data_IF_845052652017
#
_entry.id   IF_845052652017
#
_cell.length_a   1.000
_cell.length_b   1.000
_cell.length_c   1.000
_cell.angle_alpha   90.00
_cell.angle_beta   90.00
_cell.angle_gamma   90.00
#
_symmetry.space_group_name_H-M   'P 1'
#
loop_
_entity.id
_entity.type
_entity.pdbx_description
1 polymer ?
#
# COMPACT_ATOMS: atom_id res chain seq x y z
N UNK A 1 47.10 62.07 26.17
CA UNK A 1 47.36 60.76 25.79
C UNK A 1 46.13 59.92 26.38
N UNK A 2 45.31 59.80 25.86
CA UNK A 2 44.37 58.67 26.54
C UNK A 2 44.64 57.50 25.55
N UNK A 3 44.83 56.32 26.71
CA UNK A 3 44.67 54.64 26.39
C UNK A 3 43.21 54.51 26.48
N UNK A 4 42.62 53.18 25.91
CA UNK A 4 41.56 53.00 25.32
C UNK A 4 42.06 51.28 25.74
N UNK A 5 41.45 51.10 26.50
CA UNK A 5 41.21 49.63 27.11
C UNK A 5 40.33 48.77 26.13
N UNK A 6 40.50 47.66 25.52
CA UNK A 6 39.66 46.74 24.80
C UNK A 6 39.07 45.49 25.68
N UNK A 7 38.00 45.24 25.81
CA UNK A 7 37.19 44.21 26.57
C UNK A 7 36.91 42.92 25.70
N UNK A 8 36.94 41.64 25.97
CA UNK A 8 37.28 40.35 25.07
C UNK A 8 35.87 40.44 24.59
N UNK A 9 35.36 40.10 23.70
CA UNK A 9 34.23 39.45 23.65
C UNK A 9 33.71 37.85 24.13
N UNK A 10 33.03 37.75 24.89
CA UNK A 10 32.68 36.06 25.40
C UNK A 10 32.46 35.38 23.68
N UNK A 11 32.51 33.82 23.29
CA UNK A 11 31.87 33.36 22.60
C UNK A 11 30.94 32.53 23.10
N UNK A 12 29.50 32.88 22.50
CA UNK A 12 28.29 32.41 23.06
C UNK A 12 28.17 31.02 22.26
N UNK A 13 28.63 29.41 23.22
CA UNK A 13 28.47 28.23 22.47
C UNK A 13 26.64 28.02 22.15
N UNK A 14 27.21 27.38 21.00
CA UNK A 14 25.80 27.05 19.85
C UNK A 14 24.98 25.85 20.63
N UNK A 15 23.96 26.30 20.44
CA UNK A 15 22.65 25.19 21.31
C UNK A 15 22.65 24.33 19.65
N UNK A 16 22.29 22.78 20.60
CA UNK A 16 22.31 21.93 19.80
C UNK A 16 20.95 22.03 18.61
N UNK A 17 21.35 21.88 17.44
CA UNK A 17 20.36 21.79 15.97
C UNK A 17 18.82 20.60 16.28
N UNK A 18 18.08 21.04 16.43
CA UNK A 18 17.02 20.19 16.60
C UNK A 18 16.60 19.49 15.28
N UNK A 19 16.14 18.19 15.15
CA UNK A 19 16.26 17.49 13.77
C UNK A 19 15.27 18.46 13.24
N UNK A 20 15.51 18.67 11.95
CA UNK A 20 14.95 19.38 10.74
C UNK A 20 13.40 18.56 10.43
N UNK A 21 12.29 18.94 10.77
CA UNK A 21 11.40 18.28 9.77
C UNK A 21 11.22 18.75 8.61
N UNK A 22 11.95 18.35 7.67
CA UNK A 22 12.30 18.71 6.16
C UNK A 22 10.61 19.11 5.53
N UNK A 23 11.06 20.01 4.80
CA UNK A 23 10.00 21.14 3.86
C UNK A 23 8.82 20.27 3.09
N UNK A 24 7.58 20.08 3.32
CA UNK A 24 6.47 19.32 2.63
C UNK A 24 7.03 19.09 1.42
N UNK A 25 6.99 17.68 0.76
CA UNK A 25 7.59 17.61 -0.75
C UNK A 25 6.35 17.92 -1.32
N UNK A 26 6.24 18.86 -2.25
CA UNK A 26 5.17 19.29 -3.12
C UNK A 26 4.81 18.59 -4.23
N UNK A 27 5.50 16.91 -4.78
CA UNK A 27 5.18 15.84 -5.72
C UNK A 27 3.53 14.92 -4.57
N UNK A 28 3.89 15.11 -3.38
CA UNK A 28 2.90 14.11 -2.46
C UNK A 28 1.76 14.47 -1.59
N UNK A 29 1.56 13.87 -1.45
CA UNK A 29 0.05 14.27 -0.84
C UNK A 29 0.29 13.32 0.52
N UNK A 30 0.37 13.47 2.03
CA UNK A 30 0.30 12.47 2.95
C UNK A 30 -1.05 12.89 4.08
N UNK A 31 -1.72 11.65 4.14
CA UNK A 31 -2.29 11.89 5.34
C UNK A 31 -1.91 11.06 6.56
N UNK A 32 -2.21 11.50 7.92
CA UNK A 32 -1.82 11.11 8.99
C UNK A 32 -2.73 10.92 10.00
N UNK A 33 -2.80 9.35 11.00
CA UNK A 33 -3.26 9.03 11.57
C UNK A 33 -3.00 9.17 13.20
N UNK A 34 -3.73 9.89 13.93
CA UNK A 34 -3.27 9.80 15.45
C UNK A 34 -3.59 8.97 15.97
N UNK A 35 -2.28 9.14 16.97
CA UNK A 35 -2.31 7.68 17.84
C UNK A 35 -3.58 7.02 18.63
N UNK A 36 -5.04 8.32 19.09
CA UNK A 36 -6.26 7.37 18.82
C UNK A 36 -6.95 6.74 17.79
N UNK A 37 -6.90 7.46 16.41
CA UNK A 37 -7.41 6.78 15.79
C UNK A 37 -7.24 5.34 15.07
N UNK A 38 -5.89 5.27 15.81
CA UNK A 38 -4.64 4.42 15.21
C UNK A 38 -5.37 2.68 16.14
N UNK A 39 -5.57 2.94 17.47
CA UNK A 39 -5.67 2.39 18.56
C UNK A 39 -7.45 1.79 18.05
N UNK A 40 -8.23 2.89 17.77
CA UNK A 40 -9.71 2.97 17.33
C UNK A 40 -9.80 1.81 16.35
N UNK A 41 -8.93 2.27 15.19
CA UNK A 41 -8.97 1.06 13.90
C UNK A 41 -9.09 -0.37 14.05
N UNK A 42 -7.37 -0.46 15.26
CA UNK A 42 -7.40 -2.28 15.84
C UNK A 42 -8.87 -2.82 16.33
N UNK A 43 -8.97 -1.82 17.50
CA UNK A 43 -10.61 -1.91 18.42
C UNK A 43 -11.40 -2.67 17.61
N UNK A 44 -11.65 -1.67 16.14
CA UNK A 44 -12.82 -1.79 15.34
C UNK A 44 -12.83 -2.93 14.65
N UNK A 45 -11.69 -3.22 13.63
CA UNK A 45 -11.31 -4.69 12.78
C UNK A 45 -10.82 -5.83 13.96
N UNK A 46 -12.20 -6.44 14.81
CA UNK A 46 -11.69 -7.61 15.59
C UNK A 46 -11.98 -8.76 14.45
N UNK A 47 -11.42 -9.74 14.53
CA UNK A 47 -11.43 -10.98 13.89
C UNK A 47 -12.81 -11.91 13.64
N UNK A 48 -13.62 -11.41 14.79
CA UNK A 48 -15.09 -11.71 13.49
C UNK A 48 -15.48 -10.69 12.74
N UNK A 49 -15.35 -8.92 12.73
CA UNK A 49 -15.49 -8.17 11.71
C UNK A 49 -14.56 -8.75 10.56
N UNK A 50 -13.47 -8.80 10.41
CA UNK A 50 -12.31 -9.34 9.49
C UNK A 50 -13.02 -9.77 8.96
N UNK A 51 -13.55 -11.21 9.66
CA UNK A 51 -14.41 -12.27 8.76
C UNK A 51 -15.42 -12.37 8.23
N UNK A 52 -16.37 -11.27 8.52
CA UNK A 52 -17.85 -11.25 8.03
C UNK A 52 -17.64 -10.13 6.98
N UNK A 53 -16.99 -8.93 6.64
CA UNK A 53 -16.93 -8.28 5.80
C UNK A 53 -16.72 -8.27 4.06
N UNK A 54 -16.16 -9.77 3.91
CA UNK A 54 -16.17 -10.36 2.73
C UNK A 54 -17.96 -11.04 2.61
N UNK A 55 -18.91 -11.27 3.32
CA UNK A 55 -20.27 -11.97 3.33
C UNK A 55 -21.70 -10.93 2.61
N UNK A 56 -20.80 -9.54 2.93
CA UNK A 56 -22.16 -8.02 2.30
C UNK A 56 -21.76 -7.85 0.42
N UNK A 57 -20.38 -8.35 0.58
CA UNK A 57 -20.11 -8.05 -1.13
C UNK A 57 -20.37 -9.06 -1.80
N UNK A 58 -20.68 -8.84 -2.67
CA UNK A 58 -20.82 -10.24 -4.09
C UNK A 58 -20.38 -9.22 -5.55
N UNK A 59 -19.03 -9.40 -6.07
CA UNK A 59 -18.98 -8.95 -7.15
C UNK A 59 -19.05 -9.88 -8.44
N UNK A 60 -20.30 -11.19 -7.95
CA UNK A 60 -19.82 -12.25 -9.37
C UNK A 60 -19.24 -13.35 -9.08
N UNK A 61 -19.07 -14.40 -10.36
CA UNK A 61 -18.29 -15.61 -10.01
C UNK A 61 -17.05 -14.83 -10.32
N UNK A 62 -16.15 -15.74 -9.94
CA UNK A 62 -14.72 -15.23 -9.98
C UNK A 62 -14.13 -16.03 -11.88
N UNK A 63 -13.46 -15.20 -12.32
CA UNK A 63 -13.65 -15.48 -13.58
C UNK A 63 -12.52 -16.69 -14.10
N UNK A 64 -12.42 -16.99 -15.33
CA UNK A 64 -11.34 -18.35 -15.86
C UNK A 64 -9.92 -18.15 -15.65
N UNK A 65 -9.36 -16.54 -15.60
CA UNK A 65 -8.02 -16.50 -15.59
C UNK A 65 -7.45 -16.64 -14.44
N UNK A 66 -7.73 -15.71 -12.98
CA UNK A 66 -7.70 -15.97 -12.17
C UNK A 66 -7.54 -16.65 -11.38
N UNK A 67 -6.35 -17.69 -10.59
CA UNK A 67 -6.79 -19.34 -9.92
C UNK A 67 -6.08 -18.78 -8.28
N UNK A 68 -6.79 -19.52 -7.66
CA UNK A 68 -6.29 -19.34 -6.09
C UNK A 68 -5.04 -19.76 -6.34
N UNK A 69 -4.23 -19.28 -5.40
CA UNK A 69 -2.64 -18.91 -4.71
C UNK A 69 -2.32 -20.57 -3.82
N UNK A 70 -1.82 -21.15 -4.34
CA UNK A 70 -1.18 -22.57 -3.42
C UNK A 70 -0.12 -22.87 -3.28
N UNK A 71 0.80 -21.97 -3.74
CA UNK A 71 2.38 -22.21 -3.73
C UNK A 71 2.76 -21.44 -1.98
N UNK A 72 3.37 -20.97 -1.89
CA UNK A 72 4.56 -20.60 -0.45
C UNK A 72 3.66 -19.45 -0.20
N UNK A 73 3.08 -19.36 1.22
CA UNK A 73 2.60 -18.32 1.60
C UNK A 73 3.22 -17.14 1.84
N UNK A 74 2.27 -16.44 0.98
CA UNK A 74 2.70 -14.82 0.53
C UNK A 74 2.62 -14.44 2.06
N UNK A 75 3.88 -14.08 2.88
CA UNK A 75 4.04 -13.58 3.87
C UNK A 75 3.59 -11.78 3.88
N UNK A 76 4.25 -11.56 2.61
CA UNK A 76 4.00 -9.89 1.97
C UNK A 76 3.10 -9.41 2.33
N UNK A 77 1.79 -9.73 1.77
CA UNK A 77 0.85 -9.69 0.73
C UNK A 77 -0.24 -9.90 1.47
N UNK A 78 -0.99 -9.28 1.98
CA UNK A 78 -1.84 -9.14 2.91
C UNK A 78 -3.56 -8.24 2.52
N UNK A 79 -4.63 -8.29 3.09
CA UNK A 79 -5.61 -7.49 2.83
C UNK A 79 -5.30 -5.92 3.96
N UNK A 80 -5.84 -4.64 3.28
CA UNK A 80 -5.67 -3.62 3.91
C UNK A 80 -7.34 -3.06 4.04
N UNK A 81 -7.75 -3.59 5.23
CA UNK A 81 -8.87 -2.73 5.83
C UNK A 81 -9.15 -1.75 6.39
N UNK A 82 -10.42 -0.86 5.89
CA UNK A 82 -10.72 0.09 6.12
C UNK A 82 -11.83 0.42 5.88
N UNK A 83 -12.63 2.14 6.83
CA UNK A 83 -14.50 2.15 6.98
C UNK A 83 -14.25 3.14 5.44
N UNK A 84 -14.62 3.06 3.73
CA UNK A 84 -15.17 4.01 3.45
C UNK A 84 -15.58 5.34 3.40
N UNK A 85 -15.55 6.09 2.62
CA UNK A 85 -16.38 7.17 2.28
C UNK A 85 -17.94 7.39 2.57
N UNK A 86 -18.56 6.10 2.52
CA UNK A 86 -19.65 5.74 2.71
C UNK A 86 -20.44 5.33 3.98
N UNK A 87 -18.86 5.29 4.92
CA UNK A 87 -19.38 4.65 6.06
C UNK A 87 -19.64 2.95 5.65
N UNK A 88 -18.89 2.27 4.97
CA UNK A 88 -18.87 1.17 4.57
C UNK A 88 -17.82 0.32 4.87
N UNK A 89 -17.75 -0.76 5.92
CA UNK A 89 -16.32 -2.07 5.48
C UNK A 89 -15.61 -2.46 4.47
N UNK A 90 -14.82 -2.27 4.08
CA UNK A 90 -14.37 -2.53 3.07
C UNK A 90 -12.57 -3.08 2.72
N UNK A 91 -12.20 -3.43 1.99
CA UNK A 91 -10.71 -4.26 1.74
C UNK A 91 -10.21 -3.57 0.02
N UNK A 92 -9.00 -3.41 0.39
CA UNK A 92 -7.97 -3.70 -0.62
C UNK A 92 -7.00 -4.81 -0.54
N UNK A 93 -6.00 -5.22 -1.23
CA UNK A 93 -4.80 -5.96 -1.29
C UNK A 93 -3.70 -4.69 -1.06
N UNK A 94 -2.74 -5.14 0.07
CA UNK A 94 -1.81 -4.24 0.13
C UNK A 94 -0.22 -5.04 -0.04
N UNK A 95 0.78 -4.54 -0.21
CA UNK A 95 2.22 -5.47 0.06
C UNK A 95 3.18 -5.10 0.72
N UNK A 96 3.95 -5.49 1.94
CA UNK A 96 4.99 -4.79 2.55
C UNK A 96 6.12 -4.73 1.75
N UNK A 97 6.73 -4.22 1.89
CA UNK A 97 8.21 -3.75 0.89
C UNK A 97 9.75 -3.20 1.89
N UNK A 98 10.57 -3.98 1.30
CA UNK A 98 11.41 -3.15 2.15
C UNK A 98 11.82 -1.95 2.04
N UNK A 99 11.88 -1.21 3.09
CA UNK A 99 11.84 -0.09 3.42
C UNK A 99 13.08 0.55 4.51
N UNK A 100 13.33 1.93 4.65
CA UNK A 100 14.47 2.41 5.58
C UNK A 100 14.07 1.97 7.07
N UNK A 101 12.67 2.87 7.05
CA UNK A 101 11.38 2.41 8.65
C UNK A 101 11.41 0.57 8.56
N UNK A 102 11.25 0.23 8.11
CA UNK A 102 11.04 -1.27 8.00
C UNK A 102 9.15 -1.51 8.18
N UNK A 103 8.56 -0.90 7.71
CA UNK A 103 7.06 0.25 7.96
C UNK A 103 6.15 0.29 6.77
N UNK A 104 7.00 -0.12 5.70
CA UNK A 104 5.82 0.48 4.44
C UNK A 104 5.16 -0.81 3.72
N UNK A 105 3.93 -0.44 3.40
CA UNK A 105 3.04 -0.87 2.74
C UNK A 105 3.28 -0.55 1.48
N UNK A 106 3.00 -0.99 0.00
CA UNK A 106 2.50 -0.53 -1.45
C UNK A 106 0.75 -0.76 -1.56
N UNK A 107 0.23 0.32 -2.00
CA UNK A 107 -1.40 -0.30 -2.65
C UNK A 107 -1.64 0.77 -3.70
N UNK A 108 -2.61 0.44 -4.22
CA UNK A 108 -3.46 1.64 -5.07
C UNK A 108 -3.41 2.92 -4.33
N UNK A 109 -3.91 4.06 -5.12
CA UNK A 109 -4.20 5.28 -4.41
C UNK A 109 -5.59 5.19 -4.08
N UNK A 110 -6.70 4.48 -4.86
CA UNK A 110 -7.80 4.95 -4.66
C UNK A 110 -8.36 3.99 -3.06
N UNK A 111 -7.25 2.70 -2.47
CA UNK A 111 -7.38 2.29 -1.94
C UNK A 111 -7.19 3.10 -0.03
N UNK A 112 -6.53 3.85 -0.32
CA UNK A 112 -6.50 4.93 0.90
C UNK A 112 -7.30 6.49 0.85
N UNK A 113 -7.90 6.50 -0.12
CA UNK A 113 -8.83 7.97 -0.34
C UNK A 113 -9.67 7.92 -1.89
N UNK A 114 -10.56 8.58 -1.70
CA UNK A 114 -10.87 8.96 -3.25
C UNK A 114 -10.20 9.68 -4.21
N UNK A 115 -10.02 9.51 -5.15
CA UNK A 115 -9.50 10.09 -6.37
C UNK A 115 -10.06 12.08 -6.33
N UNK A 116 -9.21 12.65 -6.57
CA UNK A 116 -9.30 13.93 -7.25
C UNK A 116 -10.32 14.50 -5.74
N UNK A 117 -9.81 14.52 -4.79
CA UNK A 117 -10.57 14.46 -3.58
C UNK A 117 -9.49 15.41 -2.14
N UNK A 118 -9.82 16.53 -1.56
CA UNK A 118 -9.65 17.75 -0.86
C UNK A 118 -9.26 16.94 0.28
N UNK A 119 -10.12 15.98 0.66
CA UNK A 119 -10.11 15.79 2.34
C UNK A 119 -9.82 14.20 2.54
N UNK A 120 -9.54 13.68 3.39
CA UNK A 120 -9.52 12.29 3.66
C UNK A 120 -10.74 12.16 3.89
N UNK A 121 -11.13 10.28 3.32
CA UNK A 121 -12.30 10.12 3.12
C UNK A 121 -12.74 8.91 3.69
N UNK A 122 -11.36 7.94 4.46
CA UNK A 122 -11.16 6.67 4.65
C UNK A 122 -10.58 6.65 6.08
N UNK A 123 -11.12 6.00 7.08
CA UNK A 123 -10.99 5.84 8.58
C UNK A 123 -10.77 4.21 8.88
N UNK A 124 -10.12 4.47 9.95
CA UNK A 124 -10.01 3.19 10.64
C UNK A 124 -8.75 1.70 9.52
N UNK A 125 -8.11 2.15 9.42
CA UNK A 125 -7.08 1.41 8.81
C UNK A 125 -6.05 0.62 9.18
N UNK A 126 -6.40 -0.89 8.44
CA UNK A 126 -5.80 -1.79 9.57
C UNK A 126 -4.78 -2.96 7.94
N UNK A 127 -3.70 -3.12 8.28
CA UNK A 127 -3.13 -3.92 6.81
C UNK A 127 -3.02 -5.06 8.08
N UNK A 128 -3.35 -6.15 7.64
CA UNK A 128 -2.92 -7.80 7.73
C UNK A 128 -2.17 -8.48 6.62
N UNK A 129 -0.99 -8.99 6.76
CA UNK A 129 -0.55 -9.77 6.13
C UNK A 129 -0.78 -11.25 6.20
N UNK A 130 -0.33 -12.20 5.13
CA UNK A 130 -0.55 -13.41 5.23
C UNK A 130 -2.11 -13.96 5.19
N UNK A 131 -3.19 -12.82 5.01
CA UNK A 131 -4.50 -13.27 5.62
C UNK A 131 -4.92 -14.37 4.79
N UNK A 132 -5.67 -15.53 5.46
CA UNK A 132 -6.41 -16.28 4.87
C UNK A 132 -7.79 -17.01 5.60
N UNK A 133 -8.98 -17.15 5.06
CA UNK A 133 -10.00 -17.57 6.13
C UNK A 133 -10.29 -16.95 7.41
N UNK A 134 -10.25 -15.34 7.24
CA UNK A 134 -10.17 -15.31 9.12
C UNK A 134 -9.06 -15.27 9.68
N UNK A 135 -7.64 -15.93 9.42
CA UNK A 135 -6.54 -16.11 9.90
C UNK A 135 -5.30 -15.36 9.79
N UNK A 136 -5.11 -14.50 10.84
CA UNK A 136 -4.00 -13.24 10.64
C UNK A 136 -2.82 -14.22 11.59
N UNK A 137 -1.92 -14.64 10.76
CA UNK A 137 -0.83 -15.15 11.22
C UNK A 137 -0.01 -14.45 11.90
N UNK A 138 0.33 -12.76 11.23
CA UNK A 138 0.83 -12.03 12.17
C UNK A 138 0.68 -10.97 12.47
N UNK A 139 -0.72 -11.04 12.97
CA UNK A 139 -1.85 -10.16 13.68
C UNK A 139 -2.35 -8.93 12.34
N UNK A 140 -2.53 -7.94 12.84
CA UNK A 140 -2.88 -6.68 12.20
C UNK A 140 -1.84 -5.60 12.75
N UNK A 141 -1.85 -4.51 11.51
CA UNK A 141 -0.86 -3.34 11.78
C UNK A 141 -1.56 -1.92 11.52
N UNK A 142 -1.75 -1.38 12.19
CA UNK A 142 -3.09 0.00 12.16
C UNK A 142 -2.20 1.05 10.33
N UNK A 143 -2.62 1.34 10.44
CA UNK A 143 -1.93 2.47 9.33
C UNK A 143 -1.43 4.27 10.01
N UNK A 144 -0.27 4.43 10.05
CA UNK A 144 -0.11 5.49 10.82
C UNK A 144 0.12 6.95 9.74
N UNK A 145 0.37 6.49 8.85
CA UNK A 145 0.29 7.48 7.52
C UNK A 145 0.42 7.11 6.07
N UNK A 146 -1.06 7.26 5.18
CA UNK A 146 -0.99 7.29 3.92
C UNK A 146 -0.35 8.14 2.84
N UNK A 147 0.56 8.16 1.83
CA UNK A 147 1.12 8.67 1.21
C UNK A 147 0.74 8.58 -0.42
N UNK A 148 0.44 9.76 -1.41
CA UNK A 148 0.27 9.38 -2.65
C UNK A 148 0.89 10.30 -3.02
N UNK A 149 0.83 10.18 -4.65
CA UNK A 149 1.26 11.33 -5.47
C UNK A 149 0.35 12.34 -5.19
N UNK A 150 0.56 13.44 -5.21
CA UNK A 150 -0.33 15.39 -5.51
C UNK A 150 -1.22 14.68 -7.23
N UNK A 151 -0.60 14.44 -7.73
CA UNK A 151 -1.69 14.09 -8.85
C UNK A 151 -2.79 12.95 -8.87
N UNK A 152 -2.87 12.01 -8.02
CA UNK A 152 -3.59 11.41 -7.55
C UNK A 152 -4.40 12.20 -6.67
N UNK A 153 -4.55 13.23 -5.92
CA UNK A 153 -5.11 14.25 -5.33
C UNK A 153 -6.15 15.04 -5.62
N UNK A 154 -5.46 15.51 -6.93
CA UNK A 154 -5.64 17.07 -7.90
C UNK A 154 -6.46 16.29 -8.96
N UNK A 155 -6.02 15.04 -9.66
CA UNK A 155 -6.22 15.20 -10.96
C UNK A 155 -6.85 13.73 -11.44
N UNK A 156 -6.98 12.80 -10.02
CA UNK A 156 -7.21 11.14 -10.36
C UNK A 156 -5.95 10.77 -11.05
N UNK A 157 -5.03 10.95 -11.26
CA UNK A 157 -3.64 9.96 -12.09
C UNK A 157 -2.62 9.21 -11.30
N UNK A 158 -2.11 8.62 -11.60
CA UNK A 158 -1.10 7.80 -10.82
C UNK A 158 -1.57 7.04 -9.39
N UNK A 159 -2.67 5.78 -9.85
CA UNK A 159 -3.29 5.35 -8.90
C UNK A 159 -2.13 4.28 -7.84
N UNK A 160 -1.48 5.02 -7.11
CA UNK A 160 -0.31 4.25 -6.41
C UNK A 160 -0.69 4.96 -4.85
N UNK A 161 -0.15 4.04 -4.04
CA UNK A 161 0.05 4.36 -2.65
C UNK A 161 1.18 4.19 -2.00
N UNK A 162 1.65 4.55 -0.75
CA UNK A 162 2.64 4.02 0.07
C UNK A 162 1.79 4.17 1.39
N UNK A 163 1.61 3.31 2.41
CA UNK A 163 1.10 3.49 3.55
C UNK A 163 2.33 2.93 4.87
N UNK A 164 2.65 3.69 5.75
CA UNK A 164 3.52 3.52 6.79
C UNK A 164 2.77 2.94 8.27
N UNK A 165 2.91 1.47 8.44
CA UNK A 165 2.08 1.61 9.55
C UNK A 165 3.06 1.20 11.11
N UNK A 166 2.20 1.02 11.80
CA UNK A 166 2.53 0.52 13.48
C UNK A 166 3.64 -0.74 13.83
N UNK A 167 4.35 -0.16 14.61
CA UNK A 167 5.12 -2.22 15.09
C UNK A 167 3.50 -2.78 15.20
N UNK A 168 3.66 -3.82 15.38
CA UNK A 168 2.66 -5.21 15.99
C UNK A 168 2.75 -4.90 17.29
N UNK A 169 1.29 -5.31 18.28
CA UNK A 169 1.21 -5.61 19.67
C UNK A 169 2.32 -6.04 20.55
N UNK A 170 3.63 -6.69 19.84
CA UNK A 170 5.02 -7.22 20.44
C UNK A 170 5.77 -5.87 20.22
N UNK A 171 5.59 -4.82 19.23
CA UNK A 171 6.83 -3.70 19.43
C UNK A 171 8.03 -4.08 18.21
N UNK A 172 7.07 -5.28 17.41
CA UNK A 172 7.99 -5.40 16.14
C UNK A 172 7.63 -4.60 14.77
N UNK A 173 8.58 -4.03 14.36
CA UNK A 173 7.93 -3.83 12.99
C UNK A 173 7.18 -4.71 11.97
N UNK A 174 6.82 -4.15 10.72
CA UNK A 174 6.29 -5.09 9.84
C UNK A 174 7.32 -5.97 9.08
N UNK A 175 8.21 -5.36 8.34
CA UNK A 175 9.18 -6.32 7.67
C UNK A 175 10.12 -7.49 8.41
N UNK A 176 10.34 -6.99 9.43
CA UNK A 176 11.02 -8.17 10.54
C UNK A 176 10.25 -8.98 11.01
N UNK A 177 8.56 -9.10 10.60
CA UNK A 177 8.35 -9.79 10.75
C UNK A 177 7.86 -10.85 9.70
N UNK A 178 7.65 -10.09 8.38
CA UNK A 178 7.13 -10.88 7.47
C UNK A 178 7.97 -10.71 5.99
N UNK A 179 8.93 -10.14 6.35
CA UNK A 179 10.10 -9.33 5.00
C UNK A 179 9.64 -8.18 4.65
N UNK A 180 9.92 -8.48 3.01
CA UNK A 180 9.21 -7.15 2.17
C UNK A 180 9.79 -7.57 0.80
N UNK A 181 8.89 -7.27 -0.15
CA UNK A 181 9.22 -7.45 -1.48
C UNK A 181 10.63 -6.12 -2.14
N UNK A 182 11.32 -6.53 -2.75
CA UNK A 182 12.13 -5.46 -3.60
C UNK A 182 11.11 -4.42 -4.34
N UNK A 183 10.92 -3.82 -4.46
CA UNK A 183 10.24 -2.86 -5.46
C UNK A 183 11.39 -1.96 -6.58
N UNK A 184 10.96 -1.78 -7.69
CA UNK A 184 11.81 -1.49 -8.76
C UNK A 184 10.71 0.06 -9.60
N UNK A 185 11.29 1.46 -9.27
CA UNK A 185 10.58 2.32 -10.01
C UNK A 185 11.76 2.15 -11.74
N UNK A 186 10.88 2.82 -12.93
CA UNK A 186 11.48 3.21 -14.20
C UNK A 186 11.48 1.55 -14.74
N UNK A 187 11.03 0.61 -14.18
CA UNK A 187 11.09 -0.72 -14.80
C UNK A 187 10.62 -0.73 -16.21
N UNK A 188 11.56 -1.44 -17.62
CA UNK A 188 10.63 -1.00 -18.55
C UNK A 188 9.25 -1.96 -18.78
N UNK A 189 8.04 -1.46 -19.08
CA UNK A 189 6.95 -2.61 -19.39
C UNK A 189 7.67 -3.65 -20.32
N UNK A 190 7.11 -4.50 -19.77
CA UNK A 190 7.50 -6.58 -20.33
C UNK A 190 7.25 -6.99 -19.42
N UNK A 191 7.71 -8.13 -20.24
CA UNK A 191 8.14 -9.04 -19.30
C UNK A 191 7.03 -10.17 -18.55
N UNK A 192 7.51 -11.49 -17.87
CA UNK A 192 6.52 -12.22 -17.51
C UNK A 192 5.80 -11.79 -15.97
N UNK A 193 5.36 -11.18 -15.39
CA UNK A 193 4.15 -10.85 -14.60
C UNK A 193 3.38 -11.89 -13.86
N UNK A 194 3.23 -11.46 -12.33
CA UNK A 194 2.45 -12.53 -11.58
C UNK A 194 1.47 -10.88 -10.68
N UNK A 195 0.47 -10.88 -10.69
CA UNK A 195 -0.36 -9.83 -10.05
C UNK A 195 -1.34 -10.75 -9.21
N UNK A 196 -1.16 -10.44 -8.22
CA UNK A 196 -1.51 -10.98 -6.31
C UNK A 196 -3.00 -10.35 -6.75
N UNK A 197 -3.71 -10.55 -5.77
CA UNK A 197 -5.04 -10.22 -4.93
C UNK A 197 -5.86 -10.69 -3.82
N UNK A 198 -6.94 -9.51 -3.43
CA UNK A 198 -7.88 -10.90 -2.22
C UNK A 198 -9.16 -9.99 -3.12
N UNK A 199 -9.64 -10.29 -4.47
CA UNK A 199 -10.89 -10.04 -4.94
C UNK A 199 -12.35 -10.44 -4.16
N UNK A 200 -13.55 -9.63 -4.27
CA UNK A 200 -14.70 -10.01 -3.56
C UNK A 200 -15.47 -11.04 -4.63
N UNK A 201 -14.97 -11.30 -5.78
CA UNK A 201 -15.76 -12.36 -6.26
C UNK A 201 -15.93 -14.07 -5.72
N UNK A 202 -17.07 -14.51 -6.04
CA UNK A 202 -17.32 -15.90 -5.63
C UNK A 202 -16.77 -17.06 -6.15
N UNK A 203 -16.05 -17.94 -5.37
CA UNK A 203 -16.23 -18.63 -4.12
C UNK A 203 -15.56 -17.68 -3.16
N UNK A 204 -14.43 -17.28 -3.33
CA UNK A 204 -13.25 -16.68 -2.29
C UNK A 204 -13.50 -15.91 -1.73
N UNK A 205 -14.73 -14.39 -2.04
CA UNK A 205 -15.50 -13.13 -1.26
C UNK A 205 -13.92 -12.85 -0.34
N UNK A 206 -13.22 -12.61 -0.91
CA UNK A 206 -11.83 -12.30 -0.12
C UNK A 206 -11.18 -13.11 0.93
N UNK A 207 -11.31 -14.36 0.56
CA UNK A 207 -10.71 -15.12 1.44
C UNK A 207 -9.64 -15.82 1.46
N UNK A 208 -9.48 -15.59 -0.18
CA UNK A 208 -8.27 -16.39 -0.05
C UNK A 208 -7.76 -15.56 -1.18
N UNK A 209 -6.22 -15.53 -1.19
CA UNK A 209 -5.36 -14.68 -2.48
C UNK A 209 -5.32 -15.44 -3.47
N UNK A 210 -5.71 -14.72 -4.57
CA UNK A 210 -5.58 -15.12 -5.96
C UNK A 210 -4.63 -14.42 -7.09
N UNK A 211 -4.14 -15.13 -7.97
CA UNK A 211 -2.84 -14.38 -8.78
C UNK A 211 -3.83 -14.87 -10.03
N UNK A 212 -2.88 -13.69 -10.72
CA UNK A 212 -2.96 -14.02 -12.36
C UNK A 212 -1.73 -14.10 -13.08
N UNK A 213 -1.25 -14.70 -13.91
CA UNK A 213 -0.11 -14.17 -15.05
C UNK A 213 -0.10 -14.03 -16.18
N UNK A 214 0.77 -13.32 -16.65
CA UNK A 214 0.91 -12.77 -17.92
C UNK A 214 2.24 -12.30 -18.25
N UNK A 215 2.10 -11.58 -19.43
CA UNK A 215 2.83 -10.48 -20.00
C UNK A 215 2.39 -9.64 -19.36
N UNK A 216 3.02 -8.22 -18.83
CA UNK A 216 2.84 -6.96 -18.87
C UNK A 216 3.03 -5.84 -20.70
N UNK A 217 1.92 -5.44 -21.04
CA UNK A 217 2.14 -4.76 -21.66
C UNK A 217 1.62 -2.86 -21.33
N UNK A 218 2.29 -2.35 -22.80
CA UNK A 218 2.15 -0.62 -22.42
C UNK A 218 0.56 -0.46 -22.33
N UNK A 219 0.08 0.45 -21.55
CA UNK A 219 -1.21 1.13 -21.67
C UNK A 219 -1.31 2.32 -21.69
N UNK A 220 -2.29 3.23 -22.45
CA UNK A 220 -2.47 4.91 -22.21
C UNK A 220 -2.04 5.70 -20.87
N UNK A 221 -1.81 6.49 -20.79
CA UNK A 221 -1.98 7.21 -19.52
C UNK A 221 -0.85 6.63 -18.92
N UNK A 222 0.27 6.41 -19.08
CA UNK A 222 1.64 5.68 -18.21
C UNK A 222 1.43 4.25 -17.13
N UNK A 223 0.45 3.60 -18.07
CA UNK A 223 -0.19 2.45 -17.16
C UNK A 223 0.67 1.57 -18.20
N UNK A 224 0.16 0.06 -17.52
CA UNK A 224 0.36 -1.35 -18.02
C UNK A 224 -0.58 -2.26 -17.58
N UNK A 225 -0.75 -3.35 -18.63
CA UNK A 225 -1.76 -4.58 -18.71
C UNK A 225 -1.31 -5.47 -18.30
N UNK A 226 -1.88 -6.22 -17.64
CA UNK A 226 -1.52 -7.96 -17.72
C UNK A 226 -3.29 -8.15 -17.54
N UNK A 227 -3.07 -9.53 -18.42
CA UNK A 227 -4.51 -10.78 -18.69
C UNK A 227 -4.58 -10.98 -17.15
N UNK A 228 -5.93 -10.38 -16.76
CA UNK A 228 -6.68 -10.82 -15.72
C UNK A 228 -7.88 -10.36 -15.33
N UNK A 229 -8.78 -11.12 -14.86
CA UNK A 229 -9.65 -11.03 -14.07
C UNK A 229 -10.15 -10.62 -12.67
N UNK A 230 -9.13 -10.70 -12.10
CA UNK A 230 -9.76 -10.23 -10.57
C UNK A 230 -10.70 -9.18 -10.27
N UNK A 231 -11.37 -8.96 -9.62
CA UNK A 231 -12.67 -7.81 -9.41
C UNK A 231 -12.17 -6.79 -8.37
N UNK A 232 -12.86 -6.31 -7.96
CA UNK A 232 -13.08 -5.03 -6.42
C UNK A 232 -12.37 -6.35 -5.43
N UNK A 233 -11.54 -5.68 -4.76
CA UNK A 233 -10.67 -5.90 -3.19
C UNK A 233 -9.42 -6.71 -3.58
N UNK A 234 -8.97 -7.20 -5.43
CA UNK A 234 -7.37 -7.08 -5.23
C UNK A 234 -7.28 -6.11 -5.60
N UNK A 235 -7.80 -5.13 -5.51
CA UNK A 235 -7.11 -3.64 -5.63
C UNK A 235 -5.83 -3.22 -4.63
N UNK A 236 -4.99 -2.73 -5.47
CA UNK A 236 -3.90 -2.19 -4.22
C UNK A 236 -2.74 -3.78 -4.44
N UNK A 237 -3.20 -4.54 -4.99
CA UNK A 237 -2.41 -5.65 -4.97
C UNK A 237 -1.08 -6.04 -5.56
N UNK A 238 0.01 -6.86 -5.52
CA UNK A 238 1.50 -6.72 -6.37
C UNK A 238 1.09 -6.85 -7.47
N UNK A 239 2.30 -6.21 -8.24
CA UNK A 239 2.42 -6.91 -9.69
C UNK A 239 3.92 -7.35 -9.72
N UNK A 240 4.19 -8.74 -9.31
CA UNK A 240 5.69 -9.26 -9.05
C UNK A 240 6.27 -9.76 -10.12
N UNK A 241 7.48 -9.23 -10.91
CA UNK A 241 8.50 -9.71 -11.83
C UNK A 241 9.56 -10.39 -10.88
N UNK A 242 10.85 -11.16 -11.77
CA UNK A 242 11.36 -12.05 -11.00
C UNK A 242 10.58 -12.67 -9.91
N UNK A 243 9.43 -13.14 -9.99
CA UNK A 243 9.26 -14.36 -9.16
C UNK A 243 9.01 -15.34 -8.89
N UNK A 244 9.88 -15.76 -7.50
CA UNK A 244 10.47 -17.32 -6.89
C UNK A 244 8.85 -17.26 -6.67
N UNK A 245 8.10 -18.56 -6.78
CA UNK A 245 7.24 -19.02 -6.21
C UNK A 245 7.50 -20.26 -4.83
N UNK A 246 9.12 -20.68 -4.78
CA UNK A 246 9.13 -21.18 -3.57
C UNK A 246 9.49 -20.79 -2.04
N UNK A 247 9.99 -19.42 -2.39
CA UNK A 247 10.14 -18.04 -1.72
C UNK A 247 8.65 -17.15 -1.62
N UNK A 248 8.50 -16.74 -2.44
CA UNK A 248 7.52 -15.92 -2.36
C UNK A 248 7.88 -14.41 -2.75
N UNK A 249 9.15 -14.43 -3.28
CA UNK A 249 10.09 -13.26 -3.13
C UNK A 249 10.03 -12.72 -4.79
N UNK A 250 10.01 -11.47 -5.41
CA UNK A 250 9.91 -11.10 -6.37
C UNK A 250 10.17 -9.58 -6.43
N UNK A 251 10.37 -8.88 -7.31
CA UNK A 251 10.28 -7.17 -7.62
C UNK A 251 8.83 -6.59 -7.70
N UNK A 252 8.46 -6.16 -7.38
CA UNK A 252 7.00 -5.23 -7.26
C UNK A 252 7.30 -4.28 -8.20
N UNK A 253 6.50 -3.76 -9.46
CA UNK A 253 6.57 -3.43 -10.59
C UNK A 253 5.58 -2.36 -11.02
N UNK A 254 4.28 -2.92 -10.07
CA UNK A 254 2.79 -1.93 -10.26
C UNK A 254 2.11 -2.62 -9.22
N UNK A 255 1.20 -2.34 -9.14
CA UNK A 255 -0.31 -2.62 -8.41
C UNK A 255 -1.31 -2.57 -8.84
N UNK A 256 -2.26 -3.40 -8.76
CA UNK A 256 -3.52 -3.88 -9.09
C UNK A 256 -4.63 -2.33 -9.04
N UNK A 257 -4.66 -1.72 -10.33
CA UNK A 257 -5.66 -0.39 -9.96
C UNK A 257 -6.76 -0.07 -10.79
N UNK A 258 -7.51 -0.89 -11.62
CA UNK A 258 -8.83 -0.94 -12.42
C UNK A 258 -8.29 -2.01 -13.33
N UNK A 259 -9.61 -2.39 -13.83
CA UNK A 259 -10.25 -3.48 -14.93
C UNK A 259 -10.27 -2.78 -16.25
N UNK A 260 -11.16 -3.84 -17.10
CA UNK A 260 -11.80 -2.74 -18.13
C UNK A 260 -12.93 -2.28 -17.99
N UNK A 261 -13.87 -2.39 -16.87
CA UNK A 261 -14.94 -1.41 -16.62
C UNK A 261 -15.29 -1.99 -15.35
N UNK A 262 -16.19 -1.60 -15.11
CA UNK A 262 -17.04 -1.93 -13.54
C UNK A 262 -17.42 -3.57 -13.43
N UNK A 263 -17.61 -4.23 -14.63
CA UNK A 263 -17.56 -6.20 -14.57
C UNK A 263 -16.00 -6.92 -14.81
N UNK A 264 -16.14 -8.14 -14.97
CA UNK A 264 -15.31 -8.72 -14.35
C UNK A 264 -14.37 -8.25 -16.30
N UNK A 265 -13.10 -7.85 -16.09
CA UNK A 265 -12.92 -7.28 -16.97
C UNK A 265 -11.71 -8.70 -17.53
N UNK A 266 -11.04 -8.50 -18.33
CA UNK A 266 -10.04 -9.31 -19.69
C UNK A 266 -8.43 -8.87 -18.68
N UNK A 267 -8.77 -8.06 -18.41
CA UNK A 267 -6.86 -7.29 -18.17
C UNK A 267 -7.39 -6.79 -17.16
N UNK A 268 -6.14 -6.74 -15.89
CA UNK A 268 -5.61 -5.19 -15.16
C UNK A 268 -4.91 -4.64 -15.02
N UNK A 269 -5.21 -3.26 -15.37
CA UNK A 269 -4.17 -2.46 -14.94
C UNK A 269 -3.67 -1.87 -13.92
N UNK A 270 -2.19 -0.95 -14.18
CA UNK A 270 -1.72 -0.93 -12.86
C UNK A 270 -0.74 0.37 -13.44
N UNK A 271 -0.32 1.43 -12.98
CA UNK A 271 0.70 2.46 -12.75
C UNK A 271 2.23 2.30 -13.26
N UNK A 272 2.61 2.16 -14.43
CA UNK A 272 4.31 2.17 -14.54
C UNK A 272 4.65 3.02 -13.22
N UNK A 273 5.34 2.17 -12.03
CA UNK A 273 5.88 2.57 -11.32
C UNK A 273 7.50 3.44 -11.56
N UNK A 274 6.86 4.67 -11.98
CA UNK A 274 7.94 6.41 -12.10
C UNK A 274 8.15 6.62 -11.14
N UNK A 275 8.68 8.27 -11.08
CA UNK A 275 8.89 9.36 -10.59
C UNK A 275 8.18 9.72 -9.44
N UNK A 276 6.65 10.01 -9.60
CA UNK A 276 5.15 9.93 -8.62
C UNK A 276 5.29 8.69 -7.57
N UNK A 277 5.62 7.53 -7.98
CA UNK A 277 5.66 6.29 -7.34
C UNK A 277 6.82 6.44 -6.18
N UNK A 278 8.34 6.40 -6.42
CA UNK A 278 9.32 6.64 -6.38
C UNK A 278 9.53 7.46 -5.30
N UNK A 279 8.79 9.10 -5.08
CA UNK A 279 8.85 9.84 -4.34
C UNK A 279 7.75 9.41 -3.19
N UNK A 280 6.50 8.90 -3.89
CA UNK A 280 5.50 8.18 -2.58
C UNK A 280 6.31 7.22 -1.78
N UNK A 281 7.21 6.49 -1.89
CA UNK A 281 7.80 5.34 -1.54
C UNK A 281 8.76 6.24 0.00
N UNK A 282 9.77 7.12 -1.18
CA UNK A 282 10.71 7.46 -0.40
C UNK A 282 9.90 8.42 0.91
N UNK A 283 8.90 9.20 0.64
CA UNK A 283 8.52 9.84 1.53
C UNK A 283 7.86 9.06 3.28
N UNK A 284 7.49 7.56 2.50
CA UNK A 284 6.54 7.10 3.22
C UNK A 284 8.20 6.07 4.36
N UNK A 285 8.67 6.01 3.65
CA UNK A 285 9.91 5.52 4.53
C UNK A 285 11.20 6.51 5.31
N UNK A 286 10.75 7.85 5.06
CA UNK A 286 10.92 8.62 6.24
C UNK A 286 10.36 8.59 7.44
N UNK A 287 9.52 8.05 7.85
CA UNK A 287 8.41 8.18 8.91
C UNK A 287 8.16 9.50 8.88
#
# INVERSE_FOLDING_TARGET
MLLACVVPASEAAAAPQGAVHGAPDPSVSTMSFTAKERRDALAYWTPARIKAVGRSVDLGPTGPRSKPWRGTAMKTVGRLFFVNASGADTWCTATAVHSANHSVVMAAGHCVRRPASPVNTYIDMVFVPGYGKGRQPYGAFAVRAAVTPRTWAEDAVNDVAALTVDADAKGRKLVDVVGGQTIAFHRRVGGKTVAFGYPATRPQRGEELLYCTGTAAPAPAGEQAVPCDMGGGASGGPWLTDFDSSTGNGVLVSVNSHGDGPEAGTHMYGPVLGSAAKAVYERAQRG
#
